data_IF_999073265801
#
_entry.id   IF_999073265801
#
_cell.length_a   1.000
_cell.length_b   1.000
_cell.length_c   1.000
_cell.angle_alpha   90.00
_cell.angle_beta   90.00
_cell.angle_gamma   90.00
#
_symmetry.space_group_name_H-M   'P 1'
#
loop_
_entity.id
_entity.type
_entity.pdbx_description
1 polymer ?
#
# COMPACT_ATOMS: atom_id res chain seq x y z
N UNK A 1 -2.28 -1.73 -26.67
CA UNK A 1 -2.70 -3.42 -26.67
C UNK A 1 -2.15 -4.03 -25.48
N UNK A 2 -0.61 -3.94 -25.25
CA UNK A 2 0.16 -5.00 -24.67
C UNK A 2 -0.38 -3.91 -23.02
N UNK A 3 -0.79 -2.87 -22.88
CA UNK A 3 -0.85 -2.91 -21.58
C UNK A 3 -2.03 -3.27 -20.96
N UNK A 4 -3.29 -3.19 -21.90
CA UNK A 4 -4.58 -3.52 -21.48
C UNK A 4 -4.65 -5.41 -21.23
N UNK A 5 -3.78 -6.21 -22.20
CA UNK A 5 -3.74 -7.45 -22.27
C UNK A 5 -2.77 -7.91 -20.69
N UNK A 6 -2.06 -6.66 -20.28
CA UNK A 6 -1.12 -7.18 -18.53
C UNK A 6 -2.47 -7.00 -17.81
N UNK A 7 -3.22 -5.82 -18.54
CA UNK A 7 -4.46 -5.57 -17.04
C UNK A 7 -5.40 -6.78 -17.17
N UNK A 8 -6.09 -7.56 -17.94
CA UNK A 8 -6.36 -8.50 -18.49
C UNK A 8 -6.62 -9.53 -17.95
N UNK A 9 -4.86 -10.16 -18.07
CA UNK A 9 -4.29 -11.33 -17.48
C UNK A 9 -4.23 -11.26 -16.05
N UNK A 10 -4.24 -9.66 -15.56
CA UNK A 10 -3.49 -9.54 -13.96
C UNK A 10 -5.20 -9.86 -13.30
N UNK A 11 -6.45 -9.29 -14.12
CA UNK A 11 -7.76 -9.31 -13.64
C UNK A 11 -8.36 -11.06 -13.42
N UNK A 12 -7.71 -11.69 -14.20
CA UNK A 12 -7.95 -12.89 -14.82
C UNK A 12 -7.48 -14.14 -13.66
N UNK A 13 -6.35 -13.72 -13.33
CA UNK A 13 -5.67 -14.67 -12.46
C UNK A 13 -5.79 -13.91 -10.66
N UNK A 14 -6.12 -12.98 -11.06
CA UNK A 14 -7.20 -12.72 -9.07
C UNK A 14 -8.24 -13.17 -9.11
N UNK A 15 -9.21 -13.21 -9.74
CA UNK A 15 -10.44 -14.22 -9.86
C UNK A 15 -10.36 -15.00 -10.10
N UNK A 16 -9.64 -16.18 -10.68
CA UNK A 16 -9.53 -17.25 -10.78
C UNK A 16 -8.61 -17.52 -9.38
N UNK A 17 -7.73 -16.82 -9.25
CA UNK A 17 -7.07 -17.31 -7.64
C UNK A 17 -8.10 -17.47 -6.23
N UNK A 18 -9.31 -16.15 -6.36
CA UNK A 18 -10.54 -16.27 -5.23
C UNK A 18 -11.11 -17.33 -5.96
N UNK A 19 -11.49 -17.91 -6.53
CA UNK A 19 -12.60 -19.01 -6.88
C UNK A 19 -12.08 -20.24 -6.56
N UNK A 20 -10.60 -20.27 -6.54
CA UNK A 20 -9.78 -21.44 -6.40
C UNK A 20 -9.46 -21.70 -5.32
N UNK A 21 -9.23 -20.38 -4.33
CA UNK A 21 -9.63 -20.69 -2.98
C UNK A 21 -11.22 -20.75 -2.34
N UNK A 22 -12.10 -20.59 -3.04
CA UNK A 22 -13.12 -20.51 -2.34
C UNK A 22 -13.82 -21.83 -1.67
N UNK A 23 -13.73 -22.65 -1.78
CA UNK A 23 -13.63 -24.23 -1.46
C UNK A 23 -13.09 -24.67 -0.37
N UNK A 24 -11.77 -24.30 -0.03
CA UNK A 24 -10.99 -24.25 1.12
C UNK A 24 -11.21 -22.99 2.36
N UNK A 25 -11.45 -21.73 1.69
CA UNK A 25 -11.49 -20.76 2.47
C UNK A 25 -13.04 -20.78 3.12
N UNK A 26 -14.19 -21.74 2.40
CA UNK A 26 -15.45 -21.35 3.21
C UNK A 26 -15.65 -22.68 4.38
N UNK A 27 -14.63 -23.78 4.70
CA UNK A 27 -14.23 -24.94 5.02
C UNK A 27 -14.66 -24.47 6.86
N UNK A 28 -14.06 -23.04 7.69
CA UNK A 28 -13.67 -22.61 8.71
C UNK A 28 -13.15 -21.04 9.04
N UNK A 29 -13.17 -20.83 9.61
CA UNK A 29 -12.64 -19.14 9.83
C UNK A 29 -11.25 -19.32 10.38
N UNK A 30 -10.78 -20.56 10.64
CA UNK A 30 -9.11 -20.55 10.31
C UNK A 30 -8.53 -20.84 9.18
N UNK A 31 -9.60 -21.48 8.10
CA UNK A 31 -9.10 -21.51 6.94
C UNK A 31 -9.86 -19.70 6.11
N UNK A 32 -10.39 -19.77 6.43
CA UNK A 32 -10.66 -18.15 5.89
C UNK A 32 -9.76 -17.18 6.13
N UNK A 33 -9.38 -16.56 7.77
CA UNK A 33 -8.77 -15.73 7.92
C UNK A 33 -6.45 -16.08 7.92
N UNK A 34 -6.51 -17.16 8.57
CA UNK A 34 -5.41 -17.68 8.87
C UNK A 34 -5.24 -18.41 7.75
N UNK A 35 -5.56 -19.10 6.83
CA UNK A 35 -5.21 -19.66 5.31
C UNK A 35 -4.78 -21.36 6.08
N UNK A 36 -5.56 -21.99 6.93
CA UNK A 36 -5.00 -22.84 7.71
C UNK A 36 -3.50 -23.31 8.64
N UNK A 37 -3.24 -22.17 8.62
CA UNK A 37 -1.42 -21.96 9.08
C UNK A 37 -0.74 -22.98 7.89
N UNK A 38 -1.49 -23.17 6.83
CA UNK A 38 -0.64 -24.24 5.82
C UNK A 38 0.67 -23.30 4.86
N UNK A 39 0.68 -21.78 5.11
CA UNK A 39 1.09 -20.68 4.10
C UNK A 39 2.47 -21.18 4.20
N UNK A 40 3.85 -21.01 3.35
CA UNK A 40 4.89 -20.94 3.79
C UNK A 40 5.58 -19.56 3.81
N UNK A 41 6.81 -19.58 4.69
CA UNK A 41 7.13 -18.50 5.08
C UNK A 41 7.20 -17.45 4.61
N UNK A 42 7.96 -17.91 3.20
CA UNK A 42 8.14 -16.54 2.23
C UNK A 42 7.00 -15.86 1.47
N UNK A 43 5.94 -16.96 1.24
CA UNK A 43 4.65 -16.24 0.82
C UNK A 43 4.15 -15.50 2.03
N UNK A 44 4.09 -15.65 3.12
CA UNK A 44 3.29 -14.52 4.05
C UNK A 44 4.25 -13.31 4.11
N UNK A 45 5.49 -13.56 4.08
CA UNK A 45 6.59 -12.54 4.01
C UNK A 45 6.19 -11.56 3.06
N UNK A 46 6.55 -12.38 2.19
CA UNK A 46 6.42 -11.53 0.73
C UNK A 46 4.91 -10.54 0.78
N UNK A 47 3.39 -10.90 0.78
CA UNK A 47 2.01 -10.68 1.16
C UNK A 47 2.42 -9.48 2.26
N UNK A 48 2.67 -9.95 3.34
CA UNK A 48 3.19 -8.94 4.51
C UNK A 48 4.00 -7.36 3.49
N UNK A 49 4.97 -7.46 3.60
CA UNK A 49 5.87 -6.56 1.96
C UNK A 49 4.66 -5.77 0.78
N UNK A 50 4.05 -6.48 0.68
CA UNK A 50 3.13 -5.98 -0.52
C UNK A 50 2.31 -5.14 0.21
N UNK A 51 1.63 -5.99 1.06
CA UNK A 51 0.15 -4.92 2.14
C UNK A 51 1.02 -3.42 1.96
N UNK A 52 2.26 -3.67 2.52
CA UNK A 52 3.09 -2.07 3.11
C UNK A 52 3.38 -1.33 1.38
N UNK A 53 3.33 -1.68 0.11
CA UNK A 53 2.98 -1.13 -1.02
C UNK A 53 2.02 -0.98 -1.72
N UNK A 54 1.48 -0.13 -0.78
CA UNK A 54 0.11 0.22 -1.13
C UNK A 54 -0.10 1.52 -2.19
N UNK A 55 -0.62 2.38 -3.01
CA UNK A 55 -0.92 3.12 -4.22
C UNK A 55 -0.80 4.61 -4.05
N UNK A 56 -0.48 4.61 -2.36
CA UNK A 56 0.26 6.53 -1.65
C UNK A 56 1.76 6.23 -1.77
N UNK A 57 2.29 5.18 -1.39
CA UNK A 57 3.28 4.47 -1.01
C UNK A 57 4.81 5.10 -2.01
N UNK A 58 4.33 5.08 -3.33
CA UNK A 58 4.78 5.24 -4.16
C UNK A 58 5.24 6.91 -4.41
N UNK A 59 3.43 7.54 -3.83
CA UNK A 59 3.70 9.22 -4.06
C UNK A 59 4.71 9.42 -2.67
N UNK A 60 4.03 8.95 -1.77
CA UNK A 60 5.09 9.92 -0.49
C UNK A 60 6.67 9.62 -0.61
N UNK A 61 7.45 8.25 -1.61
CA UNK A 61 8.60 8.59 -1.59
C UNK A 61 9.45 9.10 -2.62
N UNK A 62 8.66 9.24 -3.92
CA UNK A 62 8.73 10.37 -4.74
C UNK A 62 9.11 11.42 -4.23
N UNK A 63 8.06 12.12 -3.18
CA UNK A 63 7.54 13.28 -2.85
C UNK A 63 8.53 13.55 -2.05
N UNK A 64 9.15 12.66 -0.91
CA UNK A 64 10.30 12.68 0.29
C UNK A 64 11.58 13.14 -0.48
N UNK A 65 12.13 12.06 -1.23
CA UNK A 65 13.16 12.86 -2.38
C UNK A 65 13.16 13.76 -3.41
N UNK A 66 12.08 14.37 -3.47
CA UNK A 66 12.29 15.87 -4.79
C UNK A 66 12.44 16.29 -3.58
N UNK A 67 11.58 16.44 -2.03
CA UNK A 67 11.69 18.07 -1.26
C UNK A 67 13.28 17.95 -0.33
N UNK A 68 14.00 16.87 0.16
CA UNK A 68 14.67 16.53 0.86
C UNK A 68 15.70 15.58 0.90
N UNK A 69 15.36 15.16 -0.27
CA UNK A 69 16.70 13.95 -0.87
C UNK A 69 16.33 12.53 -0.56
N UNK A 70 17.53 11.57 -0.80
CA UNK A 70 17.24 10.20 -0.19
C UNK A 70 17.16 10.05 0.86
N UNK A 71 18.04 10.84 2.00
CA UNK A 71 17.62 10.79 3.20
C UNK A 71 16.82 10.78 3.75
N UNK A 72 15.84 11.08 3.18
CA UNK A 72 14.24 11.64 4.10
C UNK A 72 13.77 9.75 3.90
N UNK A 73 14.55 8.84 3.06
CA UNK A 73 14.01 7.49 2.96
C UNK A 73 14.42 6.91 4.17
N UNK A 74 15.00 7.06 4.99
CA UNK A 74 15.30 6.84 6.50
C UNK A 74 14.00 6.90 7.14
N UNK A 75 12.92 7.97 7.26
CA UNK A 75 11.64 7.65 7.76
C UNK A 75 11.22 6.49 7.31
N UNK A 76 11.55 6.17 6.50
CA UNK A 76 10.46 4.39 5.96
C UNK A 76 11.28 2.75 6.09
N UNK A 77 12.68 3.42 5.71
CA UNK A 77 13.54 1.72 6.15
C UNK A 77 13.25 2.05 7.50
N UNK A 78 13.64 2.71 8.23
CA UNK A 78 13.37 1.94 9.81
C UNK A 78 12.22 1.35 10.35
N UNK A 79 11.68 1.07 9.66
CA UNK A 79 10.29 0.41 9.76
C UNK A 79 10.55 -1.02 9.29
N UNK A 80 11.40 -1.17 8.59
CA UNK A 80 12.22 -2.92 8.10
C UNK A 80 12.66 -2.88 9.41
N UNK A 81 13.41 -2.64 9.73
CA UNK A 81 14.28 -3.36 10.96
C UNK A 81 13.09 -3.49 11.95
N UNK A 82 12.50 -2.60 12.29
CA UNK A 82 10.96 -2.49 13.44
C UNK A 82 10.61 -4.27 13.02
N UNK A 83 10.42 -4.11 12.22
CA UNK A 83 9.24 -5.33 11.57
C UNK A 83 10.10 -6.97 11.80
N UNK A 84 11.41 -6.96 10.95
CA UNK A 84 12.20 -8.20 11.51
C UNK A 84 12.54 -8.03 12.50
N UNK A 85 12.89 -7.15 13.61
CA UNK A 85 13.03 -7.28 14.77
C UNK A 85 11.89 -7.74 15.77
N UNK A 86 10.61 -7.75 15.44
CA UNK A 86 8.96 -7.83 15.86
C UNK A 86 8.69 -9.43 15.56
N UNK A 87 9.18 -9.85 14.05
CA UNK A 87 8.96 -11.10 13.89
C UNK A 87 9.81 -12.07 14.48
N UNK A 88 10.90 -11.73 15.11
CA UNK A 88 12.24 -12.56 15.58
C UNK A 88 12.09 -12.93 16.88
N UNK A 89 11.64 -11.51 17.56
CA UNK A 89 11.08 -11.64 19.15
C UNK A 89 10.21 -11.78 19.38
N UNK A 90 9.01 -11.97 18.83
CA UNK A 90 7.20 -11.73 19.03
C UNK A 90 6.87 -13.60 18.30
N UNK A 91 7.58 -13.63 17.18
CA UNK A 91 6.84 -14.69 15.97
C UNK A 91 6.71 -15.82 16.51
N UNK A 92 7.61 -16.20 18.08
CA UNK A 92 7.39 -17.64 18.27
C UNK A 92 6.03 -17.76 20.09
N UNK A 93 6.21 -16.45 20.66
CA UNK A 93 5.03 -15.85 21.34
C UNK A 93 3.15 -15.77 20.71
N UNK A 94 3.60 -15.38 19.47
CA UNK A 94 2.65 -15.24 18.43
C UNK A 94 1.93 -16.74 18.18
N UNK A 95 2.86 -16.90 17.53
CA UNK A 95 2.37 -18.50 17.36
C UNK A 95 2.04 -19.21 18.17
N UNK A 96 2.37 -19.78 19.09
CA UNK A 96 2.12 -20.19 20.64
C UNK A 96 0.78 -19.58 21.26
N UNK A 97 -0.11 -18.05 21.08
CA UNK A 97 -0.85 -17.75 21.59
C UNK A 97 -2.16 -18.24 20.83
N UNK A 98 -1.75 -18.82 19.59
CA UNK A 98 -2.95 -19.39 18.68
C UNK A 98 -4.10 -18.08 18.48
N UNK A 99 -4.20 -17.04 18.83
CA UNK A 99 -5.06 -16.49 18.46
C UNK A 99 -5.65 -15.89 17.37
N UNK A 100 -6.80 -15.30 16.61
CA UNK A 100 -7.41 -15.50 15.24
C UNK A 100 -7.14 -13.75 14.83
N UNK A 101 -7.24 -13.47 16.47
CA UNK A 101 -7.46 -11.82 16.01
C UNK A 101 -6.22 -11.08 17.28
N UNK A 102 -6.02 -10.14 16.52
CA UNK A 102 -4.98 -9.05 17.83
C UNK A 102 -5.66 -8.80 19.31
N UNK A 103 -7.24 -8.48 18.95
CA UNK A 103 -7.71 -8.01 19.77
C UNK A 103 -7.90 -9.12 20.93
N UNK A 104 -8.37 -10.47 20.25
CA UNK A 104 -8.20 -11.70 21.50
C UNK A 104 -7.09 -11.88 22.23
N UNK A 105 -5.85 -11.19 21.63
CA UNK A 105 -4.47 -11.92 22.60
C UNK A 105 -4.76 -10.79 23.82
N UNK A 106 -5.89 -9.71 24.07
CA UNK A 106 -6.29 -9.44 25.10
C UNK A 106 -6.63 -10.22 26.37
N UNK A 107 -7.65 -11.27 26.20
CA UNK A 107 -8.16 -12.26 26.65
C UNK A 107 -7.19 -13.51 27.38
N UNK A 108 -5.74 -13.16 26.57
CA UNK A 108 -4.83 -14.40 27.15
C UNK A 108 -3.63 -13.11 28.19
N UNK A 109 -3.67 -12.38 27.36
CA UNK A 109 -2.54 -11.41 28.15
C UNK A 109 -3.17 -11.06 29.38
N UNK A 110 -4.12 -10.74 29.74
CA UNK A 110 -4.67 -9.86 31.03
C UNK A 110 -6.03 -10.64 31.99
N UNK A 111 -6.21 -10.40 32.97
CA UNK A 111 -6.91 -11.13 33.69
C UNK A 111 -8.38 -10.06 34.38
N UNK A 112 -9.55 -10.22 34.86
CA UNK A 112 -10.28 -10.03 35.47
C UNK A 112 -11.58 -9.05 34.69
N UNK A 113 -12.52 -8.41 35.40
CA UNK A 113 -13.81 -7.00 34.45
C UNK A 113 -13.74 -6.50 33.57
N UNK A 114 -12.15 -6.39 33.55
CA UNK A 114 -12.01 -4.93 32.14
C UNK A 114 -11.50 -5.85 31.12
N UNK A 115 -11.18 -6.68 31.06
CA UNK A 115 -10.84 -7.66 29.72
C UNK A 115 -11.84 -7.32 28.25
N UNK A 116 -12.81 -7.94 29.05
CA UNK A 116 -13.75 -8.01 27.75
C UNK A 116 -14.07 -6.66 27.11
N UNK A 117 -14.61 -5.50 28.02
CA UNK A 117 -14.26 -3.55 27.59
C UNK A 117 -13.12 -3.54 26.83
N UNK A 118 -12.06 -3.69 26.96
CA UNK A 118 -10.61 -3.46 26.83
C UNK A 118 -10.27 -4.22 25.34
N UNK A 119 -11.11 -5.68 24.60
CA UNK A 119 -11.03 -6.71 24.14
C UNK A 119 -11.85 -5.66 22.83
N UNK A 120 -12.92 -5.10 23.24
CA UNK A 120 -14.16 -4.96 22.20
C UNK A 120 -13.49 -3.20 21.69
N UNK A 121 -12.91 -2.49 22.67
CA UNK A 121 -12.15 -1.20 22.60
C UNK A 121 -11.33 -1.60 21.00
N UNK A 122 -10.25 -2.61 21.83
CA UNK A 122 -9.06 -2.49 21.23
C UNK A 122 -9.60 -3.09 19.48
N UNK A 123 -10.86 -3.64 19.22
CA UNK A 123 -11.90 -4.03 18.26
C UNK A 123 -12.52 -3.53 17.32
N UNK A 124 -13.18 -2.55 18.14
CA UNK A 124 -13.50 -1.14 17.33
C UNK A 124 -12.56 -0.26 17.04
N UNK A 125 -11.34 0.33 17.50
CA UNK A 125 -11.08 1.25 17.53
C UNK A 125 -9.84 0.94 15.97
N UNK A 126 -8.95 -0.61 16.21
CA UNK A 126 -7.55 -0.48 15.59
C UNK A 126 -8.90 -1.50 14.38
N UNK A 127 -9.88 -2.40 14.52
CA UNK A 127 -10.67 -2.85 13.57
C UNK A 127 -11.43 -2.22 12.43
N UNK A 128 -11.80 -1.50 13.20
CA UNK A 128 -12.94 -0.19 12.00
C UNK A 128 -12.24 0.78 11.97
N UNK A 129 -12.21 1.85 13.18
CA UNK A 129 -11.56 3.00 12.82
C UNK A 129 -10.24 3.92 12.16
N UNK A 130 -9.41 2.81 12.40
CA UNK A 130 -8.00 3.06 11.73
C UNK A 130 -7.83 2.19 10.80
N UNK A 131 -8.69 1.21 10.09
CA UNK A 131 -8.65 0.75 9.08
C UNK A 131 -9.51 1.12 8.09
N UNK A 132 -10.78 2.05 8.44
CA UNK A 132 -11.02 3.18 7.59
C UNK A 132 -10.55 4.50 7.44
N UNK A 133 -10.04 5.26 8.18
CA UNK A 133 -9.18 6.07 7.63
C UNK A 133 -7.83 5.64 6.91
N UNK A 134 -7.33 4.44 7.17
CA UNK A 134 -5.85 4.17 6.36
C UNK A 134 -6.92 3.79 4.93
N UNK A 135 -7.95 3.25 4.72
CA UNK A 135 -8.52 2.70 3.43
C UNK A 135 -9.06 4.35 3.01
N UNK A 136 -9.39 5.13 3.66
CA UNK A 136 -9.63 6.23 3.28
C UNK A 136 -8.41 7.00 2.46
N UNK A 137 -7.07 7.00 3.27
CA UNK A 137 -6.10 7.76 2.29
C UNK A 137 -5.29 6.99 1.31
N UNK A 138 -5.51 5.43 1.30
CA UNK A 138 -5.43 4.67 -0.01
C UNK A 138 -6.00 4.45 -0.86
N UNK A 139 -7.46 5.15 -0.88
CA UNK A 139 -8.64 5.50 -2.21
C UNK A 139 -8.29 7.63 -2.69
N UNK A 140 -8.04 7.71 -1.56
CA UNK A 140 -7.09 9.40 -2.14
C UNK A 140 -6.40 8.42 -3.40
N UNK A 141 -4.97 8.48 -2.68
CA UNK A 141 -4.28 7.96 -3.64
C UNK A 141 -4.66 7.27 -4.75
N UNK A 142 -5.44 6.36 -5.34
CA UNK A 142 -5.82 5.36 -5.96
C UNK A 142 -6.31 6.52 -6.75
N UNK A 143 -7.22 7.55 -6.42
CA UNK A 143 -8.12 8.29 -7.29
C UNK A 143 -7.17 9.15 -7.97
N UNK A 144 -6.04 9.62 -7.34
CA UNK A 144 -4.69 10.63 -8.06
C UNK A 144 -4.09 9.64 -9.23
N UNK A 145 -4.26 8.27 -8.94
CA UNK A 145 -3.67 7.53 -10.35
C UNK A 145 -4.52 7.25 -11.24
N UNK A 146 -5.86 7.22 -10.81
CA UNK A 146 -7.30 6.89 -12.05
C UNK A 146 -7.19 8.07 -12.24
N UNK A 147 -7.62 9.49 -12.07
CA UNK A 147 -7.64 10.34 -13.00
C UNK A 147 -6.74 10.37 -14.21
N UNK A 148 -5.59 9.96 -14.33
CA UNK A 148 -4.42 10.24 -14.81
C UNK A 148 -4.80 8.65 -16.20
N UNK A 149 -4.78 7.79 -15.70
CA UNK A 149 -4.77 6.55 -16.42
C UNK A 149 -6.06 6.02 -16.52
N UNK A 150 -6.92 5.96 -15.96
CA UNK A 150 -8.38 5.76 -16.42
C UNK A 150 -9.64 6.90 -16.92
N UNK A 151 -9.59 7.66 -17.94
CA UNK A 151 -10.38 8.32 -18.74
C UNK A 151 -11.85 7.66 -18.97
N UNK A 152 -12.08 7.20 -18.18
CA UNK A 152 -13.84 6.48 -18.43
C UNK A 152 -14.53 7.32 -19.58
N UNK A 153 -14.87 8.70 -19.33
CA UNK A 153 -15.57 9.44 -20.66
C UNK A 153 -15.06 9.16 -22.10
N UNK A 154 -13.40 8.63 -22.05
CA UNK A 154 -13.28 8.35 -23.41
C UNK A 154 -13.98 6.85 -23.94
N UNK A 155 -13.56 5.97 -23.15
CA UNK A 155 -13.57 4.78 -23.34
C UNK A 155 -15.28 4.06 -23.42
N UNK A 156 -16.03 4.28 -22.57
CA UNK A 156 -17.86 4.25 -22.43
C UNK A 156 -18.51 5.04 -23.55
N UNK A 157 -19.28 4.07 -23.68
CA UNK A 157 -20.69 4.98 -24.58
C UNK A 157 -20.97 6.32 -23.97
N UNK A 158 -21.21 6.85 -25.08
CA UNK A 158 -21.75 8.53 -24.45
C UNK A 158 -23.13 8.40 -23.74
N UNK A 159 -24.18 7.58 -23.85
CA UNK A 159 -25.20 7.41 -23.26
C UNK A 159 -25.41 6.55 -21.77
N UNK A 160 -24.21 5.70 -21.49
CA UNK A 160 -24.07 5.16 -20.30
C UNK A 160 -23.00 6.06 -19.44
N UNK A 161 -22.17 6.68 -20.08
CA UNK A 161 -21.68 7.92 -19.33
C UNK A 161 -22.50 8.62 -19.04
N UNK A 162 -23.24 9.56 -19.39
CA UNK A 162 -23.34 10.97 -19.29
C UNK A 162 -25.04 10.07 -18.01
N UNK A 163 -25.44 9.25 -18.14
CA UNK A 163 -26.38 8.78 -17.25
C UNK A 163 -25.38 8.50 -15.80
N UNK A 164 -24.12 8.19 -15.50
CA UNK A 164 -23.73 8.50 -14.51
C UNK A 164 -23.13 9.69 -13.62
N UNK A 165 -22.79 10.95 -14.99
CA UNK A 165 -22.76 11.40 -14.86
C UNK A 165 -23.73 12.84 -13.91
N UNK A 166 -24.70 12.21 -14.71
CA UNK A 166 -25.94 13.01 -14.43
C UNK A 166 -26.14 12.63 -12.48
N UNK A 167 -26.14 11.26 -12.59
CA UNK A 167 -26.04 11.08 -11.20
C UNK A 167 -24.96 11.46 -9.91
N UNK A 168 -23.98 11.86 -10.90
CA UNK A 168 -23.03 12.45 -9.86
C UNK A 168 -23.12 13.63 -9.43
N UNK A 169 -23.97 14.57 -10.72
CA UNK A 169 -24.02 15.77 -10.49
C UNK A 169 -25.40 16.20 -9.67
N UNK A 170 -25.91 15.41 -9.63
CA UNK A 170 -28.02 15.30 -8.74
C UNK A 170 -27.16 15.06 -7.23
N UNK A 171 -26.01 13.83 -7.27
CA UNK A 171 -25.43 13.87 -5.40
C UNK A 171 -24.54 15.09 -5.59
N UNK A 172 -24.37 16.26 -6.08
CA UNK A 172 -23.50 17.00 -5.63
C UNK A 172 -21.88 16.44 -5.35
N UNK A 173 -21.88 15.39 -6.22
CA UNK A 173 -20.63 14.62 -5.39
C UNK A 173 -19.12 15.76 -6.07
N UNK A 174 -18.03 15.11 -5.39
CA UNK A 174 -16.75 15.75 -5.65
C UNK A 174 -15.59 15.18 -5.32
N UNK A 175 -14.90 14.34 -6.00
CA UNK A 175 -14.05 12.96 -6.23
C UNK A 175 -13.02 13.41 -7.02
N UNK A 176 -12.03 13.70 -6.18
CA UNK A 176 -10.80 14.44 -6.97
C UNK A 176 -10.32 16.26 -7.09
N UNK A 177 -9.82 16.41 -8.66
CA UNK A 177 -9.98 17.47 -9.19
C UNK A 177 -8.95 18.63 -8.62
N UNK A 178 -7.55 18.39 -8.85
CA UNK A 178 -6.31 18.71 -9.20
C UNK A 178 -6.12 19.31 -10.35
N UNK A 179 -6.36 18.72 -11.14
CA UNK A 179 -6.28 19.21 -12.80
C UNK A 179 -7.73 20.53 -13.17
N UNK A 180 -7.17 21.46 -12.82
CA UNK A 180 -7.79 23.02 -13.48
C UNK A 180 -8.24 22.84 -14.45
N UNK A 181 -7.59 22.09 -15.66
CA UNK A 181 -7.89 21.95 -16.70
C UNK A 181 -9.44 20.69 -17.55
N UNK A 182 -9.90 20.21 -16.44
CA UNK A 182 -10.87 19.09 -17.53
C UNK A 182 -11.80 19.53 -16.28
N UNK A 183 -13.17 19.66 -17.16
CA UNK A 183 -14.26 19.36 -16.00
C UNK A 183 -14.56 19.06 -15.12
N UNK A 184 -14.69 19.30 -13.50
CA UNK A 184 -14.69 18.84 -12.29
C UNK A 184 -15.83 17.37 -12.51
N UNK A 185 -16.94 18.01 -12.79
CA UNK A 185 -17.45 16.52 -13.05
C UNK A 185 -17.00 15.40 -14.29
N UNK A 186 -17.06 15.20 -14.91
CA UNK A 186 -16.09 14.66 -15.82
C UNK A 186 -14.75 13.59 -14.88
N UNK A 187 -14.10 14.79 -14.26
CA UNK A 187 -13.24 14.19 -13.44
C UNK A 187 -14.15 13.40 -12.26
N UNK A 188 -15.02 13.89 -11.57
CA UNK A 188 -15.66 13.38 -10.64
C UNK A 188 -16.59 11.84 -11.20
N UNK A 189 -17.37 12.11 -11.88
CA UNK A 189 -17.75 10.61 -13.00
C UNK A 189 -16.82 9.54 -13.06
N UNK A 190 -15.53 9.79 -13.66
CA UNK A 190 -14.26 8.53 -14.19
C UNK A 190 -13.69 8.51 -12.78
N UNK A 191 -13.50 9.19 -11.73
CA UNK A 191 -13.15 8.74 -10.55
C UNK A 191 -14.02 7.45 -9.80
N UNK A 192 -15.23 8.37 -9.79
CA UNK A 192 -15.91 7.60 -8.98
C UNK A 192 -16.13 6.05 -9.21
N UNK A 193 -16.26 5.93 -10.65
CA UNK A 193 -16.15 4.69 -11.32
C UNK A 193 -15.47 3.62 -11.28
N UNK A 194 -14.05 4.45 -11.43
CA UNK A 194 -12.35 3.93 -10.78
C UNK A 194 -12.76 3.14 -9.84
N UNK A 195 -12.37 3.76 -8.62
CA UNK A 195 -13.05 3.44 -7.25
C UNK A 195 -14.28 2.27 -7.07
N UNK A 196 -15.32 1.97 -7.53
CA UNK A 196 -16.08 1.31 -7.52
C UNK A 196 -16.14 -0.02 -8.28
N UNK A 197 -14.84 -0.22 -9.57
CA UNK A 197 -14.75 -0.71 -10.38
C UNK A 197 -13.35 -1.49 -9.05
N UNK A 198 -12.75 -0.87 -9.00
CA UNK A 198 -11.25 -1.30 -8.33
C UNK A 198 -11.88 -1.98 -6.38
N UNK A 199 -12.97 -1.04 -5.68
CA UNK A 199 -13.47 -1.91 -4.45
C UNK A 199 -14.17 -2.97 -4.97
N UNK A 200 -14.71 -3.49 -5.92
CA UNK A 200 -15.95 -4.17 -6.31
C UNK A 200 -15.30 -5.25 -6.55
N UNK A 201 -13.57 -5.40 -7.31
CA UNK A 201 -12.65 -6.36 -7.87
C UNK A 201 -12.22 -7.19 -6.36
N UNK A 202 -11.66 -6.01 -6.09
CA UNK A 202 -11.32 -6.38 -4.43
C UNK A 202 -11.81 -7.52 -3.80
N UNK A 203 -13.19 -6.58 -3.09
CA UNK A 203 -13.92 -7.49 -2.88
C UNK A 203 -14.31 -8.82 -3.07
N UNK A 204 -14.44 -8.97 -4.92
CA UNK A 204 -14.74 -9.82 -5.25
C UNK A 204 -13.55 -11.37 -4.67
N UNK A 205 -12.47 -11.00 -5.12
CA UNK A 205 -11.50 -11.81 -5.32
C UNK A 205 -11.00 -12.03 -3.83
N UNK A 206 -11.18 -11.24 -3.09
CA UNK A 206 -10.63 -11.15 -1.57
C UNK A 206 -11.46 -12.12 -0.15
N UNK A 207 -13.10 -11.76 -0.83
CA UNK A 207 -13.89 -12.33 0.31
C UNK A 207 -14.47 -13.95 -0.19
N UNK A 208 -13.99 -14.24 -1.78
CA UNK A 208 -14.54 -15.28 -2.64
C UNK A 208 -13.52 -16.63 -2.01
N UNK A 209 -12.44 -15.49 -1.83
CA UNK A 209 -10.84 -16.73 -1.59
C UNK A 209 -10.44 -16.55 -0.34
N UNK A 210 -11.10 -15.79 0.87
CA UNK A 210 -9.69 -15.45 1.96
C UNK A 210 -8.62 -15.20 1.86
N UNK A 211 -7.73 -15.01 3.21
CA UNK A 211 -6.28 -15.17 3.15
C UNK A 211 -5.66 -15.65 2.05
N UNK A 212 -5.92 -17.11 1.13
CA UNK A 212 -5.13 -17.58 0.45
C UNK A 212 -5.28 -17.10 -1.22
N UNK A 213 -6.23 -16.40 -0.94
CA UNK A 213 -6.62 -15.44 -2.28
C UNK A 213 -5.69 -14.27 -2.41
N UNK A 214 -5.82 -13.33 -1.45
CA UNK A 214 -4.77 -12.17 -0.96
C UNK A 214 -3.38 -12.75 -1.01
N UNK A 215 -2.82 -13.25 -0.35
CA UNK A 215 -1.42 -13.87 -0.73
C UNK A 215 -0.95 -13.94 -1.74
N UNK A 216 -1.99 -15.10 -2.78
CA UNK A 216 -1.72 -15.26 -4.07
C UNK A 216 -1.58 -13.75 -5.24
N UNK A 217 -2.53 -13.05 -4.53
CA UNK A 217 -2.46 -11.97 -5.51
C UNK A 217 -1.37 -10.91 -5.27
N UNK A 218 -1.26 -10.77 -3.65
CA UNK A 218 -0.41 -9.90 -3.33
C UNK A 218 1.40 -10.25 -4.46
N UNK A 219 1.83 -11.52 -3.86
CA UNK A 219 2.77 -11.67 -4.55
C UNK A 219 2.95 -11.65 -6.16
N UNK A 220 1.53 -11.86 -7.23
CA UNK A 220 1.33 -11.63 -8.32
C UNK A 220 1.29 -10.06 -8.46
N UNK A 221 0.64 -8.96 -7.87
CA UNK A 221 1.24 -7.41 -7.64
C UNK A 221 2.61 -7.08 -7.58
N UNK A 222 3.06 -7.58 -6.32
CA UNK A 222 4.24 -7.34 -6.40
C UNK A 222 5.28 -7.84 -6.79
N UNK A 223 5.58 -8.64 -7.39
CA UNK A 223 6.20 -9.09 -8.71
C UNK A 223 6.09 -8.42 -10.07
N UNK A 224 4.64 -7.94 -10.44
CA UNK A 224 4.48 -6.97 -11.84
C UNK A 224 5.07 -5.43 -11.37
N UNK A 225 4.42 -5.10 -9.53
CA UNK A 225 4.81 -3.65 -9.39
C UNK A 225 7.11 -3.89 -9.48
N UNK A 226 7.46 -4.91 -8.54
CA UNK A 226 8.91 -5.16 -8.91
C UNK A 226 9.62 -4.74 -9.87
N UNK A 227 9.22 -5.93 -10.95
CA UNK A 227 9.61 -5.91 -12.35
C UNK A 227 9.34 -4.73 -13.23
N UNK A 228 8.20 -4.20 -13.17
CA UNK A 228 7.99 -3.00 -13.73
C UNK A 228 8.85 -1.96 -12.95
N UNK A 229 9.07 -1.71 -12.06
CA UNK A 229 9.55 0.06 -11.66
C UNK A 229 11.16 -0.66 -11.70
N UNK A 230 11.62 -1.85 -11.97
CA UNK A 230 12.72 -1.96 -11.97
C UNK A 230 13.25 -1.50 -13.73
N UNK A 231 12.29 -2.20 -14.64
CA UNK A 231 12.34 -2.17 -15.88
C UNK A 231 12.67 -0.26 -16.24
N UNK A 232 11.52 0.34 -15.41
CA UNK A 232 10.88 1.75 -15.61
C UNK A 232 12.77 2.55 -15.19
N UNK A 233 13.17 2.46 -14.02
CA UNK A 233 14.37 2.78 -13.44
C UNK A 233 15.60 3.19 -14.40
N UNK A 234 16.27 1.60 -14.94
CA UNK A 234 16.91 1.52 -15.66
C UNK A 234 16.60 2.01 -16.71
N UNK A 235 15.72 1.97 -17.49
CA UNK A 235 15.26 2.93 -18.97
C UNK A 235 15.36 4.85 -18.77
N UNK A 236 15.36 4.85 -17.58
CA UNK A 236 15.25 6.96 -17.08
C UNK A 236 16.80 6.44 -16.86
N UNK A 237 17.58 5.90 -16.21
CA UNK A 237 18.98 5.99 -15.90
C UNK A 237 19.65 6.27 -17.23
N UNK A 238 19.68 4.77 -18.26
CA UNK A 238 19.91 4.61 -19.65
C UNK A 238 19.91 6.22 -20.32
N UNK A 239 18.58 6.68 -20.36
CA UNK A 239 17.92 8.17 -21.38
C UNK A 239 18.85 8.88 -20.92
N UNK A 240 19.18 9.17 -19.32
CA UNK A 240 19.87 10.53 -17.96
C UNK A 240 21.15 10.23 -18.88
N UNK A 241 22.06 9.07 -19.18
CA UNK A 241 23.28 8.73 -19.38
C UNK A 241 23.78 8.24 -18.62
N UNK A 242 22.80 7.67 -17.77
CA UNK A 242 24.02 6.62 -16.35
C UNK A 242 23.83 7.56 -15.03
N UNK A 243 24.40 7.01 -14.06
CA UNK A 243 23.81 7.57 -12.51
C UNK A 243 25.01 8.60 -12.22
N UNK A 244 25.96 8.49 -12.96
CA UNK A 244 27.29 9.89 -12.78
C UNK A 244 26.55 10.97 -13.40
N UNK A 245 26.23 11.08 -14.64
CA UNK A 245 25.61 11.71 -15.61
C UNK A 245 24.32 12.89 -14.82
N UNK A 246 23.84 11.85 -13.87
CA UNK A 246 22.56 11.81 -13.39
C UNK A 246 22.87 13.19 -11.98
N UNK A 247 23.94 12.45 -11.03
CA UNK A 247 24.41 13.43 -10.26
C UNK A 247 24.92 14.94 -10.78
N UNK A 248 25.55 14.69 -11.86
CA UNK A 248 26.23 15.72 -12.51
C UNK A 248 25.28 17.00 -12.81
N UNK A 249 23.93 16.48 -13.69
CA UNK A 249 23.11 17.58 -13.76
C UNK A 249 21.90 17.48 -12.81
N UNK A 250 22.24 17.23 -12.24
CA UNK A 250 21.48 17.38 -10.29
C UNK A 250 22.42 18.19 -9.72
N UNK A 251 23.73 18.56 -10.04
CA UNK A 251 24.58 19.18 -9.47
C UNK A 251 24.52 21.03 -10.17
N UNK A 252 24.61 20.57 -11.66
CA UNK A 252 23.74 21.92 -12.37
C UNK A 252 22.42 22.74 -12.77
N UNK A 253 21.33 21.65 -11.86
CA UNK A 253 20.35 22.01 -11.52
C UNK A 253 19.95 23.02 -10.02
N UNK A 254 20.64 22.51 -9.49
CA UNK A 254 20.98 22.79 -7.48
C UNK A 254 21.51 23.47 -7.12
N UNK A 255 23.32 23.07 -7.62
CA UNK A 255 24.44 23.92 -7.17
C UNK A 255 24.91 22.52 -6.36
N UNK A 256 26.28 22.74 -6.31
CA UNK A 256 26.86 21.33 -5.22
C UNK A 256 26.58 21.08 -4.13
N UNK A 257 26.45 22.26 -3.33
CA UNK A 257 26.12 22.05 -2.00
C UNK A 257 24.39 21.48 -1.58
N UNK A 258 24.04 21.79 -2.72
CA UNK A 258 22.08 21.20 -2.50
C UNK A 258 22.78 19.94 -3.04
N UNK A 259 22.95 20.03 -4.03
CA UNK A 259 23.18 18.14 -4.89
C UNK A 259 23.50 17.39 -3.71
N UNK A 260 24.70 17.91 -3.01
CA UNK A 260 25.54 16.91 -2.18
C UNK A 260 24.11 16.42 -0.88
N UNK A 261 23.70 17.30 -0.79
CA UNK A 261 22.60 17.44 0.26
C UNK A 261 21.10 16.34 -0.38
N UNK A 262 20.76 16.02 -1.42
CA UNK A 262 19.89 15.56 -2.11
C UNK A 262 20.43 14.52 -2.13
N UNK A 263 21.64 14.48 -2.43
CA UNK A 263 22.11 12.66 -2.72
C UNK A 263 23.15 11.81 -1.95
N UNK A 264 22.82 12.71 -0.72
CA UNK A 264 23.24 11.90 0.82
C UNK A 264 22.49 10.88 1.23
N UNK A 265 22.88 10.01 1.53
CA UNK A 265 22.32 8.68 2.22
C UNK A 265 22.05 8.65 3.72
N UNK A 266 23.38 9.74 4.61
CA UNK A 266 23.08 9.74 5.69
C UNK A 266 23.14 11.17 6.06
N UNK A 267 22.68 11.49 7.72
CA UNK A 267 23.09 13.28 7.77
C UNK A 267 24.29 13.66 7.47
N UNK A 268 24.15 14.89 6.92
CA UNK A 268 24.89 15.45 6.66
C UNK A 268 26.17 16.18 7.92
N UNK A 269 27.31 15.43 8.08
CA UNK A 269 28.26 16.03 8.69
C UNK A 269 28.10 14.07 9.84
N UNK A 270 29.48 14.30 9.92
CA UNK A 270 29.54 12.65 10.94
C UNK A 270 29.15 13.15 12.34
N UNK A 271 28.66 13.71 12.94
CA UNK A 271 28.38 14.70 14.26
C UNK A 271 27.09 14.59 14.75
N UNK A 272 26.15 14.14 13.37
CA UNK A 272 24.66 13.81 13.49
C UNK A 272 23.99 12.50 13.44
N UNK A 273 25.35 11.04 13.19
CA UNK A 273 25.41 9.90 12.90
C UNK A 273 24.59 9.34 14.18
N UNK A 274 25.48 9.93 15.38
CA UNK A 274 25.01 9.14 16.39
C UNK A 274 23.86 9.56 17.09
N UNK A 275 23.12 10.95 17.06
CA UNK A 275 21.67 10.98 17.52
C UNK A 275 20.60 10.58 16.28
N UNK A 276 20.93 10.36 15.22
CA UNK A 276 20.23 10.14 14.13
C UNK A 276 20.02 8.24 14.02
N UNK A 277 21.48 7.53 14.40
CA UNK A 277 21.48 5.89 15.10
C UNK A 277 20.50 5.82 16.23
N UNK A 278 20.44 6.51 17.40
CA UNK A 278 19.80 6.46 18.26
C UNK A 278 18.00 6.89 17.90
N UNK A 279 17.88 8.00 17.31
CA UNK A 279 16.19 8.09 17.28
C UNK A 279 16.19 7.10 15.93
N UNK A 280 16.89 5.98 15.27
CA UNK A 280 16.29 5.13 14.37
C UNK A 280 16.49 4.06 15.11
N UNK A 281 17.36 3.85 16.05
CA UNK A 281 17.26 2.63 16.83
C UNK A 281 16.23 2.30 17.70
N UNK A 282 15.51 3.63 18.53
CA UNK A 282 14.57 3.66 19.36
C UNK A 282 13.07 4.42 18.86
N UNK A 283 12.78 5.27 17.60
CA UNK A 283 11.66 5.09 17.35
C UNK A 283 10.83 3.94 17.21
N UNK A 284 11.47 2.70 16.96
CA UNK A 284 10.40 1.47 17.08
C UNK A 284 10.17 0.81 18.34
N UNK A 285 10.91 1.34 19.30
CA UNK A 285 10.42 1.10 20.70
C UNK A 285 9.08 2.00 21.04
N UNK A 286 9.56 2.72 20.82
CA UNK A 286 8.21 4.32 21.36
C UNK A 286 6.93 3.49 20.53
N UNK A 287 7.08 3.24 19.06
CA UNK A 287 5.75 3.06 18.61
C UNK A 287 5.11 1.60 18.95
N UNK A 288 6.24 0.63 19.43
CA UNK A 288 5.42 -0.32 20.05
C UNK A 288 4.65 -0.53 21.39
N UNK A 289 4.66 0.48 21.82
CA UNK A 289 4.00 1.22 23.24
C UNK A 289 2.69 1.97 23.09
N UNK A 290 2.31 2.27 21.90
CA UNK A 290 1.47 3.38 21.49
C UNK A 290 0.30 2.75 20.82
#
# INVERSE_FOLDING_TARGET
MIDLSIVLAFMAYSISAGFRARSKASKSLDEYFLAGKTLTGWRAGLSMAATQFAADTPLLVTGLIATGGIFLLWRLWIYGIAFLMMGFIFGASWRRAGVLTDAELTEIRYSGKGVLPLRVLKAVYYGTVINCIVLAMVLVAAVRISEVFLPWNEWLPPGLYDLLRTITMDLGLSIGGISTTIDPAIVTTNNLISILLIMGFTALYSTTGGLRSVVATDLMQFGLAMVGTLIYAFIIVDQVGGLGVMAEKIGDIYGSELAGRLLSFGPPGGEMLMPFLIIIGLQWFFQMNS
#
